data_IF_864117256389
#
_entry.id   IF_864117256389
#
_cell.length_a   1.000
_cell.length_b   1.000
_cell.length_c   1.000
_cell.angle_alpha   90.00
_cell.angle_beta   90.00
_cell.angle_gamma   90.00
#
_symmetry.space_group_name_H-M   'P 1'
#
loop_
_entity.id
_entity.type
_entity.pdbx_description
1 polymer ?
#
# COMPACT_ATOMS: atom_id res chain seq x y z
N UNK A 1 4.30 -32.63 -2.79
CA UNK A 1 3.18 -33.02 -4.18
C UNK A 1 2.88 -31.28 -4.39
N UNK A 2 2.59 -31.12 -5.57
CA UNK A 2 2.15 -29.91 -6.40
C UNK A 2 0.60 -29.74 -6.43
N UNK A 3 -0.04 -28.71 -5.55
CA UNK A 3 -1.48 -28.21 -6.11
C UNK A 3 -1.39 -27.48 -6.88
N UNK A 4 -2.30 -27.67 -7.89
CA UNK A 4 -2.82 -26.32 -9.37
C UNK A 4 -3.89 -25.42 -8.57
N UNK A 5 -3.31 -24.40 -8.27
CA UNK A 5 -4.15 -23.17 -8.45
C UNK A 5 -4.16 -22.57 -8.92
N UNK A 6 -6.08 -22.71 -9.56
CA UNK A 6 -6.71 -21.21 -10.16
C UNK A 6 -6.43 -20.29 -10.39
N UNK A 7 -5.21 -19.16 -11.57
CA UNK A 7 -4.68 -18.37 -10.80
C UNK A 7 -6.18 -17.23 -11.63
N UNK A 8 -6.69 -17.69 -12.34
CA UNK A 8 -8.17 -16.99 -13.19
C UNK A 8 -9.05 -16.67 -12.13
N UNK A 9 -9.04 -17.25 -10.98
CA UNK A 9 -10.09 -17.13 -10.24
C UNK A 9 -9.63 -15.67 -9.27
N UNK A 10 -8.56 -14.99 -9.09
CA UNK A 10 -8.60 -13.78 -8.91
C UNK A 10 -8.44 -12.49 -9.17
N UNK A 11 -8.99 -12.93 -10.33
CA UNK A 11 -9.19 -11.77 -11.64
C UNK A 11 -10.81 -11.58 -11.52
N UNK A 12 -11.59 -11.90 -10.46
CA UNK A 12 -12.82 -11.66 -9.84
C UNK A 12 -12.57 -10.18 -9.29
N UNK A 13 -13.64 -9.81 -9.86
CA UNK A 13 -14.10 -8.47 -9.50
C UNK A 13 -14.15 -7.83 -8.09
N UNK A 14 -14.83 -8.89 -7.54
CA UNK A 14 -14.96 -8.95 -5.68
C UNK A 14 -13.87 -8.93 -5.39
N UNK A 15 -12.84 -9.47 -6.09
CA UNK A 15 -11.46 -9.88 -4.76
C UNK A 15 -10.60 -9.16 -5.34
N UNK A 16 -10.44 -8.33 -6.38
CA UNK A 16 -9.87 -6.47 -6.53
C UNK A 16 -10.36 -5.63 -5.84
N UNK A 17 -11.40 -5.68 -5.86
CA UNK A 17 -12.03 -4.35 -5.08
C UNK A 17 -11.90 -4.59 -4.07
N UNK A 18 -11.90 -5.60 -3.33
CA UNK A 18 -11.72 -5.44 -1.81
C UNK A 18 -10.27 -5.61 -1.60
N UNK A 19 -9.47 -6.11 -1.94
CA UNK A 19 -8.30 -6.09 -2.18
C UNK A 19 -7.77 -4.81 -2.51
N UNK A 20 -8.06 -3.35 -3.37
CA UNK A 20 -7.81 -2.34 -3.42
C UNK A 20 -8.28 -1.20 -1.90
N UNK A 21 -9.29 -1.97 -1.73
CA UNK A 21 -9.67 -1.09 -0.22
C UNK A 21 -9.01 -1.48 0.61
N UNK A 22 -8.61 -2.92 1.54
CA UNK A 22 -7.48 -3.37 2.18
C UNK A 22 -6.26 -2.66 1.68
N UNK A 23 -5.90 -2.28 0.72
CA UNK A 23 -4.67 -1.89 0.74
C UNK A 23 -4.41 -0.03 0.28
N UNK A 24 -5.98 0.47 0.36
CA UNK A 24 -5.66 1.77 0.67
C UNK A 24 -5.70 1.94 1.96
N UNK A 25 -6.54 1.29 2.98
CA UNK A 25 -6.93 1.44 4.20
C UNK A 25 -5.35 1.39 5.03
N UNK A 26 -4.65 -0.05 4.53
CA UNK A 26 -3.03 -0.23 5.41
C UNK A 26 -1.95 0.95 4.98
N UNK A 27 -2.53 1.47 3.98
CA UNK A 27 -1.22 2.57 3.13
C UNK A 27 -1.43 4.00 3.54
N UNK A 28 -3.03 4.16 3.97
CA UNK A 28 -3.11 5.72 4.62
C UNK A 28 -3.08 5.57 6.21
N UNK A 29 -3.06 4.18 6.75
CA UNK A 29 -2.47 3.99 8.25
C UNK A 29 -1.96 4.07 8.83
N UNK A 30 -1.28 5.14 9.96
CA UNK A 30 -0.48 5.20 10.64
C UNK A 30 0.34 7.28 10.20
N UNK A 31 1.13 6.94 10.37
CA UNK A 31 2.18 8.71 10.50
C UNK A 31 2.38 8.37 9.12
N UNK A 32 1.85 9.95 8.45
CA UNK A 32 2.41 9.88 6.54
C UNK A 32 3.51 10.53 6.96
N UNK A 33 4.71 10.56 5.92
CA UNK A 33 5.82 11.75 5.63
C UNK A 33 4.83 13.25 5.36
N UNK A 34 5.60 14.41 5.88
CA UNK A 34 4.92 15.05 5.34
C UNK A 34 5.08 15.91 4.23
N UNK A 35 5.45 15.60 3.50
CA UNK A 35 5.98 15.42 2.09
C UNK A 35 5.12 15.26 1.18
N UNK A 36 4.10 14.07 1.82
CA UNK A 36 2.42 13.37 1.04
C UNK A 36 1.68 15.16 1.40
N UNK A 37 0.75 15.56 0.26
CA UNK A 37 -0.26 16.57 0.35
C UNK A 37 -1.74 15.66 0.24
N UNK A 38 -1.44 14.43 -0.35
CA UNK A 38 -3.13 13.68 -0.02
C UNK A 38 -2.44 12.01 0.35
N UNK A 39 -3.84 11.63 0.24
CA UNK A 39 -4.07 10.23 0.37
C UNK A 39 -3.40 9.04 -0.80
N UNK A 40 -2.76 8.05 -0.30
CA UNK A 40 -2.48 7.13 -1.38
C UNK A 40 -3.45 6.60 -1.99
N UNK A 41 -3.77 6.52 -2.99
CA UNK A 41 -4.88 5.92 -3.84
C UNK A 41 -4.02 4.73 -4.55
N UNK A 42 -4.73 3.43 -5.13
CA UNK A 42 -4.37 2.50 -5.50
C UNK A 42 -5.54 2.68 -6.86
N UNK A 43 -4.52 3.06 -7.81
CA UNK A 43 -4.80 3.54 -9.53
C UNK A 43 -5.26 2.01 -9.94
N UNK A 44 -4.53 1.27 -10.24
CA UNK A 44 -4.42 -0.51 -10.23
C UNK A 44 -3.98 -1.34 -10.25
N UNK A 45 -4.19 -2.57 -9.81
CA UNK A 45 -3.93 -3.64 -9.28
C UNK A 45 -4.31 -4.81 -10.12
N UNK A 46 -3.09 -5.49 -10.20
CA UNK A 46 -2.93 -6.72 -11.40
C UNK A 46 -2.10 -7.53 -10.70
N UNK A 47 -2.43 -8.84 -10.42
CA UNK A 47 -2.24 -9.94 -9.68
C UNK A 47 -0.67 -11.04 -11.25
N UNK A 48 -0.92 -10.15 -11.87
CA UNK A 48 0.21 -11.27 -12.86
C UNK A 48 -0.62 -12.45 -13.82
N UNK A 49 -0.09 -12.90 -14.95
CA UNK A 49 -0.53 -14.07 -15.20
C UNK A 49 -0.21 -15.11 -14.77
N UNK A 50 1.39 -15.38 -13.99
CA UNK A 50 1.71 -16.17 -14.18
C UNK A 50 1.28 -16.93 -12.34
N UNK A 51 1.19 -18.12 -12.41
CA UNK A 51 0.30 -18.46 -10.92
C UNK A 51 1.87 -18.66 -9.87
N UNK A 52 2.10 -18.78 -8.60
CA UNK A 52 3.05 -19.15 -7.42
C UNK A 52 3.12 -20.75 -7.83
N UNK A 53 4.13 -21.11 -7.58
CA UNK A 53 4.32 -22.41 -6.52
C UNK A 53 3.99 -22.84 -5.84
N UNK A 54 2.81 -23.79 -5.51
CA UNK A 54 2.81 -24.44 -4.15
C UNK A 54 3.34 -25.55 -3.60
N UNK A 55 3.99 -25.44 -2.51
CA UNK A 55 4.14 -27.02 -1.79
C UNK A 55 3.71 -26.89 -0.61
N UNK A 56 3.19 -28.08 -0.03
CA UNK A 56 2.86 -28.41 1.25
C UNK A 56 3.84 -28.60 1.95
N UNK A 57 4.15 -28.20 2.81
CA UNK A 57 5.89 -28.58 3.87
C UNK A 57 4.68 -29.81 4.92
N UNK A 58 3.94 -29.29 5.36
CA UNK A 58 3.45 -30.24 6.87
C UNK A 58 1.91 -30.42 7.00
N UNK A 59 1.08 -31.04 6.65
CA UNK A 59 -0.05 -30.80 7.42
C UNK A 59 -0.04 -31.28 8.78
N UNK A 60 -0.93 -30.67 9.67
CA UNK A 60 -1.15 -30.48 10.76
C UNK A 60 -2.36 -31.51 11.37
N UNK A 61 -2.92 -30.57 12.12
CA UNK A 61 -4.59 -31.05 12.34
C UNK A 61 -5.36 -31.07 11.36
N UNK A 62 -5.86 -32.03 11.06
CA UNK A 62 -7.10 -32.02 10.04
C UNK A 62 -8.48 -32.58 10.83
N UNK A 63 -9.03 -31.38 11.00
CA UNK A 63 -10.28 -31.73 11.61
C UNK A 63 -11.57 -31.64 10.53
N UNK A 64 -12.65 -31.86 10.58
CA UNK A 64 -13.94 -31.19 9.89
C UNK A 64 -14.51 -30.05 9.44
N UNK A 65 -14.35 -28.88 10.12
CA UNK A 65 -13.73 -27.36 10.11
C UNK A 65 -12.41 -26.70 10.09
N UNK A 66 -11.55 -27.35 10.42
CA UNK A 66 -10.04 -26.67 10.73
C UNK A 66 -9.05 -27.66 9.99
N UNK A 67 -8.07 -27.16 9.11
CA UNK A 67 -7.51 -27.18 8.50
C UNK A 67 -6.21 -26.07 9.11
N UNK A 68 -5.12 -27.22 9.50
CA UNK A 68 -3.87 -26.42 9.86
C UNK A 68 -2.91 -26.78 8.96
N UNK A 69 -2.15 -26.36 8.27
CA UNK A 69 -0.69 -26.95 7.30
C UNK A 69 0.11 -25.69 7.23
N UNK A 70 1.75 -25.79 6.91
CA UNK A 70 2.35 -25.15 6.79
C UNK A 70 2.36 -25.17 4.99
N UNK A 71 2.72 -24.08 4.55
CA UNK A 71 2.68 -23.74 2.85
C UNK A 71 4.03 -22.86 2.93
N UNK A 72 4.38 -23.73 1.42
CA UNK A 72 5.62 -22.35 1.30
C UNK A 72 5.28 -22.43 -0.33
N UNK A 73 4.42 -20.64 -0.39
CA UNK A 73 4.19 -20.23 -1.22
C UNK A 73 5.47 -19.39 -1.88
N UNK A 74 6.16 -19.65 -3.46
CA UNK A 74 6.98 -18.95 -3.76
C UNK A 74 6.21 -18.54 -5.47
N UNK A 75 5.91 -17.09 -5.31
CA UNK A 75 5.49 -16.00 -6.25
C UNK A 75 6.68 -15.42 -7.13
N UNK A 76 6.88 -16.04 -8.57
CA UNK A 76 7.73 -15.07 -9.58
C UNK A 76 7.19 -14.94 -10.81
N UNK A 77 6.06 -14.29 -10.55
CA UNK A 77 5.09 -13.82 -11.55
C UNK A 77 5.26 -12.44 -11.98
N UNK A 78 4.56 -11.47 -12.04
CA UNK A 78 4.35 -10.26 -13.17
C UNK A 78 2.97 -9.43 -12.52
N UNK A 79 3.44 -9.60 -11.42
CA UNK A 79 1.66 -8.92 -10.84
C UNK A 79 2.24 -7.63 -10.51
N UNK A 80 1.39 -6.42 -10.15
CA UNK A 80 1.65 -4.88 -10.38
C UNK A 80 0.59 -4.07 -9.79
N UNK A 81 0.91 -3.20 -8.85
CA UNK A 81 0.35 -2.02 -8.09
C UNK A 81 0.82 -0.97 -8.58
N UNK A 82 -0.43 -0.07 -9.12
CA UNK A 82 0.04 1.42 -9.62
C UNK A 82 -0.47 2.28 -8.45
N UNK A 83 0.22 2.93 -7.67
CA UNK A 83 -0.45 3.98 -6.53
C UNK A 83 -0.50 5.51 -7.18
N UNK A 84 -1.02 6.00 -6.78
CA UNK A 84 -0.77 7.82 -7.23
C UNK A 84 -1.34 8.57 -6.13
N UNK A 85 -0.39 9.49 -6.25
CA UNK A 85 -0.52 10.52 -4.67
C UNK A 85 0.07 12.05 -5.16
N UNK A 86 -0.43 12.79 -4.38
CA UNK A 86 -0.02 13.99 -4.82
C UNK A 86 1.30 14.36 -3.76
N UNK A 87 2.20 14.92 -3.79
CA UNK A 87 3.78 15.84 -3.34
C UNK A 87 3.38 17.48 -2.82
N UNK A 88 3.32 17.55 -1.97
CA UNK A 88 4.07 19.12 -1.61
C UNK A 88 5.01 19.16 -1.92
N UNK A 89 5.45 19.97 -2.78
CA UNK A 89 6.99 20.61 -3.34
C UNK A 89 7.64 21.98 -2.93
N UNK A 90 6.17 22.92 -2.26
CA UNK A 90 6.73 23.90 -1.23
C UNK A 90 7.81 23.65 -0.23
N UNK A 91 9.03 23.73 -0.10
CA UNK A 91 9.68 23.49 0.96
C UNK A 91 9.62 23.76 2.17
N UNK A 92 8.83 25.34 2.17
CA UNK A 92 8.58 25.90 3.47
C UNK A 92 7.82 25.56 4.07
N UNK A 93 6.56 24.68 3.46
CA UNK A 93 5.30 24.32 4.10
C UNK A 93 5.87 22.72 4.40
N UNK A 94 6.94 22.10 3.95
CA UNK A 94 7.68 20.52 4.45
C UNK A 94 8.03 21.29 5.58
N UNK A 95 9.17 22.03 5.69
CA UNK A 95 10.12 22.68 7.06
C UNK A 95 8.60 22.84 8.34
N UNK A 96 7.94 24.10 8.01
CA UNK A 96 6.85 24.10 9.25
C UNK A 96 6.55 23.31 9.64
N UNK A 97 6.23 21.98 9.06
CA UNK A 97 5.42 20.67 9.71
C UNK A 97 6.44 20.08 9.84
N UNK A 98 7.54 19.78 9.65
CA UNK A 98 8.68 19.18 10.09
C UNK A 98 9.34 19.61 11.91
N UNK A 99 9.13 20.89 11.68
CA UNK A 99 8.82 22.08 13.27
C UNK A 99 8.03 22.01 14.13
N UNK A 100 6.81 22.01 13.70
CA UNK A 100 6.02 21.58 14.48
C UNK A 100 5.79 20.21 14.64
N UNK A 101 5.89 19.11 14.54
CA UNK A 101 6.23 17.74 14.69
C UNK A 101 6.97 17.77 16.21
N UNK A 102 8.29 18.25 15.58
CA UNK A 102 9.42 18.60 16.71
C UNK A 102 8.84 19.50 17.82
N UNK A 103 8.03 20.15 18.28
CA UNK A 103 7.77 21.10 19.10
C UNK A 103 8.16 22.46 18.96
N UNK A 104 8.72 23.10 17.44
CA UNK A 104 9.70 24.13 17.63
C UNK A 104 8.89 25.32 17.28
N UNK A 105 7.46 25.99 17.04
CA UNK A 105 6.77 26.51 17.10
C UNK A 105 6.97 27.84 17.33
N UNK A 106 8.27 28.24 18.22
CA UNK A 106 8.35 29.51 18.58
C UNK A 106 9.40 30.21 17.82
N UNK A 107 10.06 29.38 16.99
CA UNK A 107 11.34 29.49 16.24
C UNK A 107 11.11 29.78 14.83
N UNK A 108 10.17 29.56 14.17
CA UNK A 108 9.50 29.82 13.05
C UNK A 108 8.72 30.80 12.48
N UNK A 109 9.37 31.81 11.47
CA UNK A 109 8.57 33.15 11.08
C UNK A 109 7.28 32.61 10.31
N UNK A 110 6.46 33.09 10.59
CA UNK A 110 5.45 33.00 10.35
C UNK A 110 5.01 33.41 8.59
N UNK A 111 5.02 32.70 7.44
CA UNK A 111 5.15 32.88 6.20
C UNK A 111 3.41 32.95 5.53
N UNK A 112 3.48 34.15 5.74
CA UNK A 112 2.18 34.52 5.45
C UNK A 112 1.39 34.19 3.67
N UNK A 113 2.57 35.02 2.61
CA UNK A 113 2.04 34.62 1.45
C UNK A 113 3.08 33.52 0.82
N UNK A 114 4.11 32.79 1.59
CA UNK A 114 4.60 32.09 1.02
C UNK A 114 4.25 30.04 1.09
N UNK A 115 3.66 30.23 2.43
CA UNK A 115 3.36 29.07 3.09
C UNK A 115 1.96 28.65 1.82
N UNK A 116 1.18 28.99 0.69
CA UNK A 116 0.19 28.13 0.00
C UNK A 116 0.91 26.94 -0.31
N UNK A 117 -0.13 25.69 -0.26
CA UNK A 117 0.52 24.31 -0.75
C UNK A 117 0.33 24.43 -2.52
N UNK A 118 1.72 23.93 -2.95
CA UNK A 118 2.13 23.68 -3.98
C UNK A 118 1.85 22.60 -4.33
N UNK A 119 0.77 21.32 -4.69
CA UNK A 119 1.10 20.06 -4.80
C UNK A 119 1.47 19.88 -6.26
N UNK A 120 2.15 19.18 -6.49
CA UNK A 120 2.69 18.31 -7.74
C UNK A 120 1.68 16.64 -8.06
N UNK A 121 1.02 16.10 -9.08
CA UNK A 121 0.88 14.90 -9.22
C UNK A 121 2.03 14.67 -9.17
N UNK A 122 2.02 13.57 -8.96
CA UNK A 122 3.55 12.10 -8.91
C UNK A 122 2.52 10.87 -10.30
N UNK A 123 3.00 11.38 -11.39
CA UNK A 123 2.34 10.19 -11.95
C UNK A 123 3.32 8.58 -12.30
#
# INVERSE_FOLDING_TARGET
MSCDIHWDAFEQTAFQTWSKELLYDSLNSGKRPQILSSDIRVTDLNFGNTPPSFEVLEVGDLDTDKFRGIFKLKYDGDSSITLSTNIQANLLKIQERVVHEQGGDFALPKFTLASQPFSIPLF
#
